data_IF_856243174268
#
_entry.id   IF_856243174268
#
_cell.length_a   1.000
_cell.length_b   1.000
_cell.length_c   1.000
_cell.angle_alpha   90.00
_cell.angle_beta   90.00
_cell.angle_gamma   90.00
#
_symmetry.space_group_name_H-M   'P 1'
#
loop_
_entity.id
_entity.type
_entity.pdbx_description
1 polymer ?
#
# COMPACT_ATOMS: atom_id res chain seq x y z
N UNK A 1 4.68 49.57 -50.80
CA UNK A 1 3.60 48.58 -49.65
C UNK A 1 4.61 47.48 -49.91
N UNK A 2 5.21 46.67 -48.79
CA UNK A 2 5.34 45.37 -49.25
C UNK A 2 5.54 43.90 -50.01
N UNK A 3 6.38 43.82 -50.50
CA UNK A 3 6.50 42.28 -50.82
C UNK A 3 6.80 41.59 -49.94
N UNK A 4 6.70 40.15 -49.84
CA UNK A 4 7.63 39.04 -49.39
C UNK A 4 7.36 37.39 -48.60
N UNK A 5 6.50 36.40 -50.01
CA UNK A 5 7.22 35.14 -49.27
C UNK A 5 7.21 34.08 -48.19
N UNK A 6 6.19 33.33 -48.37
CA UNK A 6 5.83 31.97 -48.41
C UNK A 6 7.37 30.87 -47.75
N UNK A 7 7.07 30.11 -46.79
CA UNK A 7 7.89 28.80 -46.49
C UNK A 7 8.59 29.09 -45.79
N UNK A 8 9.30 27.83 -44.27
CA UNK A 8 10.08 27.82 -44.09
C UNK A 8 10.38 27.55 -42.43
N UNK A 9 9.62 26.58 -42.21
CA UNK A 9 10.10 25.01 -41.62
C UNK A 9 11.24 25.65 -40.07
N UNK A 10 10.69 25.61 -38.82
CA UNK A 10 11.51 25.23 -37.89
C UNK A 10 10.52 25.08 -36.45
N UNK A 11 10.34 23.62 -36.15
CA UNK A 11 10.72 23.11 -35.21
C UNK A 11 10.77 23.73 -33.83
N UNK A 12 9.11 24.20 -33.12
CA UNK A 12 9.84 24.77 -31.48
C UNK A 12 9.35 23.38 -30.82
N UNK A 13 10.65 22.75 -31.00
CA UNK A 13 11.51 21.82 -29.94
C UNK A 13 11.33 21.93 -28.48
N UNK A 14 9.92 20.38 -28.02
CA UNK A 14 10.81 20.03 -26.78
C UNK A 14 10.70 21.32 -25.19
N UNK A 15 9.39 21.13 -24.93
CA UNK A 15 9.22 21.70 -23.45
C UNK A 15 7.76 21.62 -23.01
N UNK A 16 7.69 19.94 -23.43
CA UNK A 16 6.28 19.66 -22.57
C UNK A 16 7.13 18.34 -21.77
N UNK A 17 7.35 18.83 -20.12
CA UNK A 17 8.25 18.04 -19.36
C UNK A 17 7.74 16.65 -19.49
N UNK A 18 9.24 16.11 -19.30
CA UNK A 18 9.32 14.69 -18.84
C UNK A 18 8.27 14.64 -17.34
N UNK A 19 7.61 14.55 -17.48
CA UNK A 19 7.01 14.22 -16.27
C UNK A 19 7.84 12.89 -16.04
N UNK A 20 8.22 12.34 -15.62
CA UNK A 20 9.04 11.39 -14.74
C UNK A 20 7.58 10.67 -14.62
N UNK A 21 6.98 9.74 -15.43
CA UNK A 21 6.06 8.64 -14.96
C UNK A 21 6.92 7.65 -13.82
N UNK A 22 6.54 8.34 -12.57
CA UNK A 22 7.27 6.97 -11.76
C UNK A 22 6.41 6.11 -11.88
N UNK A 23 7.19 4.96 -12.68
CA UNK A 23 6.38 3.81 -13.73
C UNK A 23 5.56 3.21 -12.22
N UNK A 24 4.53 2.61 -13.48
CA UNK A 24 3.54 2.14 -12.22
C UNK A 24 3.72 1.73 -11.13
N UNK A 25 4.54 0.41 -11.57
CA UNK A 25 5.50 -0.33 -11.01
C UNK A 25 5.57 0.24 -9.29
N UNK A 26 6.59 1.41 -9.19
CA UNK A 26 7.39 1.76 -8.24
C UNK A 26 5.69 1.78 -7.15
N UNK A 27 4.93 3.02 -7.75
CA UNK A 27 3.85 3.10 -6.98
C UNK A 27 3.17 1.66 -6.48
N UNK A 28 3.27 0.49 -7.30
CA UNK A 28 1.99 -0.87 -6.32
C UNK A 28 2.96 -1.33 -5.88
N UNK A 29 4.58 -1.61 -6.07
CA UNK A 29 5.60 -2.08 -4.60
C UNK A 29 5.59 -1.23 -3.55
N UNK A 30 5.81 0.01 -3.91
CA UNK A 30 5.18 0.88 -2.13
C UNK A 30 3.82 0.62 -1.78
N UNK A 31 2.79 0.45 -2.57
CA UNK A 31 1.72 0.15 -1.78
C UNK A 31 1.60 -1.13 -1.06
N UNK A 32 2.10 -2.36 -1.82
CA UNK A 32 1.91 -3.23 -1.05
C UNK A 32 2.82 -3.54 0.13
N UNK A 33 4.11 -2.93 0.06
CA UNK A 33 5.25 -2.72 1.01
C UNK A 33 4.40 -1.60 2.90
N UNK A 34 3.41 -0.98 1.69
CA UNK A 34 2.55 -0.33 3.28
C UNK A 34 1.44 -0.77 3.40
N UNK A 35 0.71 -2.04 2.59
CA UNK A 35 -0.10 -2.88 3.11
C UNK A 35 0.20 -3.84 4.34
N UNK A 36 1.19 -4.79 3.65
CA UNK A 36 2.01 -5.61 4.21
C UNK A 36 2.11 -4.93 5.97
N UNK A 37 2.84 -3.64 6.04
CA UNK A 37 3.21 -3.58 7.35
C UNK A 37 1.79 -2.60 7.87
N UNK A 38 0.95 -2.28 7.59
CA UNK A 38 -0.10 -2.08 8.48
C UNK A 38 -1.12 -3.00 8.61
N UNK A 39 -0.72 -4.70 7.87
CA UNK A 39 -1.63 -5.58 8.47
C UNK A 39 -1.12 -6.07 9.85
N UNK A 40 0.16 -6.29 9.52
CA UNK A 40 1.04 -6.87 10.68
C UNK A 40 1.03 -5.47 11.94
N UNK A 41 0.86 -4.24 12.02
CA UNK A 41 0.80 -3.21 12.75
C UNK A 41 -0.58 -3.62 13.80
N UNK A 42 -1.70 -4.14 13.16
CA UNK A 42 -3.13 -3.81 13.50
C UNK A 42 -3.31 -5.50 13.54
N UNK A 43 -2.48 -6.11 12.99
CA UNK A 43 -2.48 -7.80 13.94
C UNK A 43 -1.81 -7.88 15.39
N UNK A 44 -0.73 -6.94 15.50
CA UNK A 44 -0.52 -7.06 16.82
C UNK A 44 -1.20 -6.23 18.09
N UNK A 45 -1.81 -4.88 17.28
CA UNK A 45 -2.65 -4.24 18.08
C UNK A 45 -3.40 -5.09 18.45
N UNK A 46 -4.21 -5.70 17.58
CA UNK A 46 -5.42 -6.39 18.32
C UNK A 46 -5.36 -7.49 19.31
N UNK A 47 -4.26 -8.09 19.11
CA UNK A 47 -3.76 -8.79 20.21
C UNK A 47 -3.57 -8.33 21.38
N UNK A 48 -2.51 -7.11 21.60
CA UNK A 48 -2.44 -6.08 22.57
C UNK A 48 -3.66 -5.64 23.09
N UNK A 49 -5.09 -5.45 22.39
CA UNK A 49 -5.99 -5.20 22.66
C UNK A 49 -7.17 -6.04 22.85
N UNK A 50 -6.88 -7.43 23.15
CA UNK A 50 -7.88 -8.38 23.36
C UNK A 50 -8.86 -8.77 22.39
N UNK A 51 -8.51 -8.22 21.34
CA UNK A 51 -9.42 -8.57 20.28
C UNK A 51 -9.39 -9.64 18.79
N UNK A 52 -9.99 -11.04 19.62
CA UNK A 52 -9.57 -12.22 18.76
C UNK A 52 -9.81 -11.92 17.20
N UNK A 53 -11.00 -11.06 17.04
CA UNK A 53 -11.74 -11.13 15.65
C UNK A 53 -10.51 -9.94 14.67
N UNK A 54 -10.35 -9.18 15.71
CA UNK A 54 -9.66 -8.07 14.66
C UNK A 54 -8.04 -8.61 14.59
N UNK A 55 -7.40 -9.33 15.33
CA UNK A 55 -6.72 -10.22 15.17
C UNK A 55 -6.28 -11.24 14.29
N UNK A 56 -7.26 -12.26 13.71
CA UNK A 56 -7.89 -12.96 13.35
C UNK A 56 -7.79 -12.42 11.42
N UNK A 57 -8.70 -11.52 11.62
CA UNK A 57 -8.88 -10.40 9.94
C UNK A 57 -7.34 -10.12 10.07
N UNK A 58 -6.68 -9.45 10.38
CA UNK A 58 -5.09 -8.75 9.62
C UNK A 58 -4.20 -10.14 9.83
N UNK A 59 -4.51 -11.02 10.45
CA UNK A 59 -3.29 -11.89 10.34
C UNK A 59 -3.71 -12.88 8.73
N UNK A 60 -4.86 -12.90 8.28
CA UNK A 60 -5.39 -13.58 7.25
C UNK A 60 -4.83 -12.72 6.14
N UNK A 61 -5.48 -11.53 6.09
CA UNK A 61 -5.07 -10.22 5.16
C UNK A 61 -3.58 -10.33 4.78
N UNK A 62 -2.23 -10.50 6.10
CA UNK A 62 -1.09 -10.32 5.64
C UNK A 62 -0.80 -11.56 4.90
N UNK A 63 -0.96 -12.78 5.71
CA UNK A 63 -1.04 -13.97 4.52
C UNK A 63 -1.94 -13.92 3.37
N UNK A 64 -2.91 -13.83 3.05
CA UNK A 64 -3.39 -13.50 1.72
C UNK A 64 -2.46 -12.28 0.62
N UNK A 65 -2.13 -11.28 1.09
CA UNK A 65 -1.31 -10.56 0.57
C UNK A 65 0.07 -11.01 0.13
N UNK A 66 0.76 -11.80 0.93
CA UNK A 66 1.75 -12.70 0.92
C UNK A 66 1.87 -13.67 -0.32
N UNK A 67 1.06 -14.59 -0.09
CA UNK A 67 0.55 -15.01 -1.33
C UNK A 67 0.77 -14.96 -2.51
N UNK A 68 -0.17 -13.43 -2.72
CA UNK A 68 -0.49 -12.70 -4.02
C UNK A 68 0.92 -12.50 -4.63
N UNK A 69 1.57 -11.94 -3.84
CA UNK A 69 3.22 -11.48 -4.39
C UNK A 69 3.90 -12.65 -4.57
N UNK A 70 3.70 -13.92 -4.36
CA UNK A 70 4.56 -15.63 -4.87
C UNK A 70 5.14 -15.19 -6.20
N UNK A 71 4.67 -14.78 -6.98
CA UNK A 71 4.82 -14.33 -8.41
C UNK A 71 5.47 -13.42 -9.13
N UNK A 72 6.45 -12.68 -8.05
CA UNK A 72 7.49 -11.61 -8.04
C UNK A 72 8.61 -11.96 -8.34
N UNK A 73 9.08 -11.27 -8.88
CA UNK A 73 10.96 -11.71 -8.90
C UNK A 73 11.43 -11.12 -7.58
N UNK A 74 12.81 -11.56 -7.17
CA UNK A 74 13.31 -11.43 -6.31
C UNK A 74 13.56 -9.98 -5.96
N UNK A 75 14.02 -9.27 -7.25
CA UNK A 75 14.11 -7.79 -7.40
C UNK A 75 13.00 -6.97 -6.57
N UNK A 76 11.17 -7.41 -7.35
CA UNK A 76 9.65 -6.70 -6.79
C UNK A 76 10.06 -7.05 -5.16
N UNK A 77 9.96 -8.42 -4.82
CA UNK A 77 9.90 -8.81 -3.58
C UNK A 77 11.06 -7.77 -2.35
N UNK A 78 12.29 -7.74 -2.67
CA UNK A 78 13.24 -6.92 -1.85
C UNK A 78 12.23 -5.78 -1.77
N UNK A 79 12.10 -4.62 -3.00
CA UNK A 79 11.78 -3.30 -3.04
C UNK A 79 10.79 -3.90 -2.40
N UNK A 80 9.63 -4.53 -1.94
CA UNK A 80 8.36 -4.43 -0.97
C UNK A 80 9.15 -4.55 0.15
N UNK A 81 9.78 -5.39 0.51
CA UNK A 81 10.72 -5.38 1.93
C UNK A 81 11.20 -4.44 2.29
N UNK A 82 11.56 -3.97 1.73
CA UNK A 82 12.10 -2.29 1.64
C UNK A 82 11.16 -1.20 1.96
N UNK A 83 9.86 -0.99 1.30
CA UNK A 83 9.06 -0.05 1.40
C UNK A 83 8.25 -0.56 2.90
N UNK A 84 8.04 -1.78 2.88
CA UNK A 84 7.42 -2.31 4.56
C UNK A 84 8.39 -1.80 5.86
N UNK A 85 9.45 -1.89 5.61
CA UNK A 85 10.47 -1.83 6.17
C UNK A 85 10.40 -0.22 6.64
N UNK A 86 10.16 0.71 5.31
CA UNK A 86 10.00 2.64 5.86
C UNK A 86 8.65 2.62 6.54
N UNK A 87 7.56 2.08 5.96
CA UNK A 87 6.32 1.92 6.43
C UNK A 87 6.42 1.72 7.86
N UNK A 88 6.92 0.51 8.27
CA UNK A 88 7.20 0.24 10.38
C UNK A 88 7.82 1.12 10.93
N UNK A 89 8.81 1.79 10.27
CA UNK A 89 9.54 3.00 11.49
C UNK A 89 8.67 4.26 11.43
N UNK A 90 7.61 4.38 10.19
CA UNK A 90 6.39 5.71 10.61
C UNK A 90 5.70 5.45 11.37
N UNK A 91 4.79 4.31 11.00
CA UNK A 91 3.46 3.78 11.78
C UNK A 91 4.04 4.05 13.59
N UNK A 92 5.42 2.96 13.96
CA UNK A 92 5.74 3.25 15.23
C UNK A 92 5.81 4.74 15.85
N UNK A 93 5.91 6.13 15.11
CA UNK A 93 5.54 7.28 15.24
C UNK A 93 4.46 7.39 15.63
N UNK A 94 3.28 6.35 15.76
CA UNK A 94 2.12 6.98 15.78
C UNK A 94 1.97 6.40 17.06
N UNK A 95 1.14 6.91 18.10
CA UNK A 95 0.50 6.46 19.19
C UNK A 95 -0.15 4.88 19.09
N UNK A 96 0.01 4.54 19.91
CA UNK A 96 -0.46 2.78 19.69
C UNK A 96 -2.48 2.96 19.83
N UNK A 97 -2.64 3.99 20.74
CA UNK A 97 -4.06 3.72 20.86
C UNK A 97 -4.93 4.67 19.30
N UNK A 98 -4.32 5.70 19.02
CA UNK A 98 -4.46 6.15 17.36
C UNK A 98 -4.75 5.07 16.86
N UNK A 99 -3.49 4.30 16.39
CA UNK A 99 -3.44 3.45 15.59
C UNK A 99 -4.29 1.92 16.02
N UNK A 100 -4.63 1.95 17.05
CA UNK A 100 -5.68 0.95 17.52
C UNK A 100 -7.15 1.27 16.43
N UNK A 101 -7.16 2.29 17.08
CA UNK A 101 -8.53 3.41 16.35
C UNK A 101 -8.71 3.11 14.98
N UNK A 102 -7.89 3.58 14.16
CA UNK A 102 -7.05 3.36 12.63
C UNK A 102 -7.62 2.17 11.85
N UNK A 103 -7.03 0.85 12.65
CA UNK A 103 -7.11 -0.10 12.62
C UNK A 103 -8.55 -1.09 12.65
N UNK A 104 -9.46 -0.47 13.45
CA UNK A 104 -11.08 -0.72 14.49
C UNK A 104 -11.70 -0.02 13.45
N UNK A 105 -11.51 0.91 12.91
CA UNK A 105 -12.33 2.15 11.81
C UNK A 105 -12.17 1.00 10.56
N UNK A 106 -10.87 0.50 9.89
CA UNK A 106 -11.04 0.09 9.22
C UNK A 106 -11.40 -1.64 8.40
N UNK A 107 -11.44 -1.92 9.96
CA UNK A 107 -11.88 -3.24 9.78
C UNK A 107 -13.92 -2.94 10.12
N UNK A 108 -14.18 -2.93 8.77
CA UNK A 108 -15.83 -2.85 8.54
C UNK A 108 -16.67 -3.69 9.33
N UNK A 109 -17.85 -3.55 9.75
CA UNK A 109 -18.82 -3.96 10.28
C UNK A 109 -18.99 -5.77 9.67
N UNK A 110 -18.74 -5.32 8.44
CA UNK A 110 -19.87 -6.77 7.83
C UNK A 110 -18.14 -7.71 7.75
N UNK A 111 -16.94 -7.42 7.43
CA UNK A 111 -15.70 -8.16 7.76
C UNK A 111 -15.68 -8.33 9.09
N UNK A 112 -16.14 -7.52 10.42
CA UNK A 112 -16.37 -8.24 11.68
C UNK A 112 -17.12 -9.04 11.57
N UNK A 113 -18.31 -9.51 11.74
CA UNK A 113 -19.26 -10.44 11.47
C UNK A 113 -18.39 -11.65 10.66
N UNK A 114 -18.68 -11.54 9.02
CA UNK A 114 -17.94 -12.78 8.52
C UNK A 114 -16.72 -13.42 9.68
N UNK A 115 -15.35 -13.31 10.00
CA UNK A 115 -14.56 -12.89 10.54
C UNK A 115 -15.12 -13.87 12.23
N UNK A 116 -16.04 -13.26 12.54
CA UNK A 116 -16.98 -13.58 13.69
C UNK A 116 -17.34 -14.75 13.59
N UNK A 117 -17.99 -15.40 13.00
CA UNK A 117 -18.59 -16.54 12.29
C UNK A 117 -17.23 -17.82 12.01
N UNK A 118 -16.15 -17.20 11.03
CA UNK A 118 -15.31 -17.59 10.80
C UNK A 118 -14.56 -18.50 11.67
N UNK A 119 -14.11 -17.38 12.83
CA UNK A 119 -13.22 -17.68 13.97
C UNK A 119 -14.62 -18.80 14.96
N UNK A 120 -15.51 -18.71 14.95
CA UNK A 120 -16.20 -19.85 15.80
C UNK A 120 -16.29 -20.94 15.15
N UNK A 121 -16.41 -21.36 13.74
CA UNK A 121 -15.97 -22.84 13.32
C UNK A 121 -14.78 -23.44 13.68
N UNK A 122 -13.95 -22.87 14.05
CA UNK A 122 -12.36 -23.72 14.23
C UNK A 122 -12.32 -24.37 15.97
#
# INVERSE_FOLDING_TARGET
MIHFIVFGLSLLLLSVDVIAKESSSDTELRTQGYTLANYEVCHLLAKQNNDPVMRFYYAEMHELSQLEYQGYTEDKLQAIEKERTKALSLLRKVSSTSMFQLCSNRFDPVSRQHYQIKLSEQ
#
